data_IF_183187622959
#
_entry.id   IF_183187622959
#
_cell.length_a   1.000
_cell.length_b   1.000
_cell.length_c   1.000
_cell.angle_alpha   90.00
_cell.angle_beta   90.00
_cell.angle_gamma   90.00
#
_symmetry.space_group_name_H-M   'P 1'
#
loop_
_entity.id
_entity.type
_entity.pdbx_description
1 polymer ?
#
# COMPACT_ATOMS: atom_id res chain seq x y z
N UNK A 1 -14.47 -6.94 -9.34
CA UNK A 1 -13.44 -6.93 -8.25
C UNK A 1 -13.97 -7.19 -6.90
N UNK A 2 -13.42 -8.13 -6.09
CA UNK A 2 -13.99 -8.52 -4.75
C UNK A 2 -13.20 -7.44 -3.83
N UNK A 3 -14.17 -7.03 -2.64
CA UNK A 3 -13.41 -6.03 -1.71
C UNK A 3 -12.97 -7.11 -0.70
N UNK A 4 -11.64 -6.99 -0.40
CA UNK A 4 -10.89 -7.43 0.79
C UNK A 4 -10.65 -6.44 1.78
N UNK A 5 -11.16 -6.54 2.96
CA UNK A 5 -11.08 -5.93 4.28
C UNK A 5 -9.62 -6.52 4.67
N UNK A 6 -8.60 -5.57 4.54
CA UNK A 6 -7.14 -6.10 5.48
C UNK A 6 -7.27 -6.45 6.53
N UNK A 7 -7.14 -7.38 7.55
CA UNK A 7 -7.17 -7.88 8.26
C UNK A 7 -6.52 -7.30 9.31
N UNK A 8 -6.45 -6.24 9.91
CA UNK A 8 -4.97 -5.75 11.06
C UNK A 8 -4.04 -5.41 10.26
N UNK A 9 -4.10 -4.81 9.14
CA UNK A 9 -2.38 -4.88 8.42
C UNK A 9 -3.04 -3.06 8.13
N UNK A 10 -2.29 -2.14 8.85
CA UNK A 10 -2.01 -0.57 8.63
C UNK A 10 -1.10 -0.68 7.01
N UNK A 11 -0.78 0.62 6.62
CA UNK A 11 -0.17 0.50 4.89
C UNK A 11 0.58 0.02 4.55
N UNK A 12 1.39 -0.63 6.16
CA UNK A 12 2.43 -1.74 5.22
C UNK A 12 4.15 -0.95 6.03
N UNK A 13 5.12 -1.63 6.10
CA UNK A 13 6.20 -1.18 6.55
C UNK A 13 7.62 -2.63 5.76
N UNK A 14 8.25 -2.13 5.00
CA UNK A 14 9.23 -3.27 4.91
C UNK A 14 10.24 -3.53 5.99
N UNK A 15 10.53 -5.03 6.34
CA UNK A 15 10.74 -5.93 6.64
C UNK A 15 11.61 -6.67 5.83
N UNK A 16 13.37 -6.84 6.37
CA UNK A 16 13.71 -7.38 5.72
C UNK A 16 13.93 -7.91 4.08
N UNK A 17 14.01 -6.54 3.65
CA UNK A 17 13.31 -6.95 2.37
C UNK A 17 11.97 -7.74 1.58
N UNK A 18 10.74 -7.71 2.54
CA UNK A 18 9.49 -7.52 2.37
C UNK A 18 8.50 -6.96 2.95
N UNK A 19 7.57 -6.43 2.34
CA UNK A 19 6.43 -5.78 2.22
C UNK A 19 5.30 -6.40 3.57
N UNK A 20 4.97 -6.11 4.20
CA UNK A 20 3.28 -6.12 5.28
C UNK A 20 2.87 -5.35 5.51
N UNK A 21 1.41 -5.29 5.50
CA UNK A 21 0.38 -4.40 5.32
C UNK A 21 -0.18 -4.76 4.11
N UNK A 22 -0.80 -3.34 3.62
CA UNK A 22 -1.53 -3.08 2.23
C UNK A 22 -0.56 -3.09 0.88
N UNK A 23 0.75 -2.66 1.15
CA UNK A 23 1.97 -2.75 0.42
C UNK A 23 2.05 -4.13 -0.15
N UNK A 24 2.47 -5.14 1.29
CA UNK A 24 2.36 -6.43 1.20
C UNK A 24 1.52 -7.40 -0.02
N UNK A 25 0.29 -7.14 0.22
CA UNK A 25 -0.73 -7.62 -0.25
C UNK A 25 -1.10 -7.19 -2.01
N UNK A 26 -0.38 -5.71 -2.31
CA UNK A 26 -0.45 -5.63 -3.64
C UNK A 26 1.05 -6.29 -4.00
N UNK A 27 1.80 -5.87 -3.37
CA UNK A 27 3.80 -6.80 -3.94
C UNK A 27 3.77 -7.96 -4.21
N UNK A 28 3.05 -8.78 -3.28
CA UNK A 28 2.39 -9.99 -3.36
C UNK A 28 1.02 -10.54 -4.66
N UNK A 29 0.39 -9.90 -5.32
CA UNK A 29 -0.36 -9.99 -5.89
C UNK A 29 -2.04 -10.56 -5.21
N UNK A 30 -1.86 -10.29 -4.14
CA UNK A 30 -3.16 -11.30 -3.30
C UNK A 30 -4.30 -9.85 -3.67
N UNK A 31 -4.13 -8.36 -3.88
CA UNK A 31 -4.78 -7.61 -4.38
C UNK A 31 -4.73 -6.97 -5.39
N UNK A 32 -5.58 -6.70 -7.07
CA UNK A 32 -4.15 -5.42 -7.78
C UNK A 32 -4.75 -4.06 -7.13
N UNK A 33 -5.44 -3.72 -5.83
CA UNK A 33 -5.33 -2.15 -5.89
C UNK A 33 -6.05 -2.28 -4.16
N UNK A 34 -4.54 -1.64 -3.43
CA UNK A 34 -5.04 -0.91 -2.12
C UNK A 34 -5.40 0.21 -2.08
N UNK A 35 -6.56 0.51 -0.88
CA UNK A 35 -7.40 1.88 -1.01
C UNK A 35 -6.93 2.23 0.55
N UNK A 36 -5.84 3.32 0.70
CA UNK A 36 -5.99 4.28 2.39
C UNK A 36 -5.53 5.28 1.94
N UNK A 37 -5.79 6.26 3.29
CA UNK A 37 -5.31 7.47 3.41
C UNK A 37 -3.88 7.38 4.15
N UNK A 38 -2.77 7.60 2.75
CA UNK A 38 -1.74 7.54 3.29
C UNK A 38 -0.33 8.34 2.41
N UNK A 39 0.42 8.96 3.08
CA UNK A 39 1.44 9.67 2.41
C UNK A 39 2.13 8.61 1.31
N UNK A 40 2.85 9.34 0.07
CA UNK A 40 3.66 8.94 -0.39
C UNK A 40 4.95 9.30 0.35
N UNK A 41 5.86 7.74 0.59
CA UNK A 41 6.89 7.54 0.82
C UNK A 41 8.09 7.19 -0.25
N UNK A 42 9.38 7.59 -0.05
CA UNK A 42 9.82 7.09 -1.14
C UNK A 42 10.38 5.77 -1.62
N UNK A 43 10.26 5.15 -0.30
CA UNK A 43 10.32 3.57 0.02
C UNK A 43 9.29 2.72 -0.61
N UNK A 44 7.86 3.27 -0.30
CA UNK A 44 6.72 2.72 -1.15
C UNK A 44 6.53 3.50 -2.53
N UNK A 45 7.11 4.11 -3.16
CA UNK A 45 7.42 4.11 -4.17
C UNK A 45 8.42 3.50 -5.43
N UNK A 46 9.19 2.95 -4.50
CA UNK A 46 9.98 1.84 -5.00
C UNK A 46 9.16 0.41 -5.25
N UNK A 47 8.08 -0.14 -4.30
CA UNK A 47 7.71 -1.17 -4.28
C UNK A 47 6.67 -1.09 -5.06
N UNK A 48 5.54 0.01 -5.38
CA UNK A 48 4.39 0.27 -5.60
C UNK A 48 4.18 1.27 -6.56
N UNK A 49 3.24 0.95 -7.63
CA UNK A 49 2.74 2.41 -8.00
C UNK A 49 1.47 3.11 -7.55
N UNK A 50 1.59 4.43 -7.17
CA UNK A 50 0.56 5.48 -6.77
C UNK A 50 -0.82 5.88 -8.20
N UNK A 51 -1.57 5.95 -7.59
CA UNK A 51 -2.97 7.12 -8.60
C UNK A 51 -2.40 8.49 -8.67
N UNK A 52 -2.90 9.33 -9.34
CA UNK A 52 -3.02 10.53 -8.64
C UNK A 52 -3.66 10.97 -7.40
N UNK A 53 -3.13 11.68 -6.54
CA UNK A 53 -3.33 12.27 -5.10
C UNK A 53 -4.56 12.61 -5.20
N UNK A 54 -5.33 12.45 -3.99
CA UNK A 54 -6.59 12.70 -3.95
C UNK A 54 -6.18 13.89 -2.72
N UNK A 55 -5.56 14.36 -1.77
CA UNK A 55 -5.00 15.45 -1.26
C UNK A 55 -3.89 16.07 -1.16
N UNK A 56 -3.27 17.00 -0.36
CA UNK A 56 -2.11 17.34 -0.39
C UNK A 56 -2.04 18.00 1.08
N UNK A 57 -1.40 17.39 2.05
CA UNK A 57 -1.07 18.32 2.79
C UNK A 57 -0.36 19.51 2.79
N UNK A 58 -0.84 20.99 3.41
CA UNK A 58 -0.09 22.24 2.91
C UNK A 58 0.87 22.93 3.68
#
# INVERSE_FOLDING_TARGET
TEYVLAHNMGTGSEVNGTWTGLVGMVVNNKVDVALELFSRSTERLNAIDFSSAVYYDR
#
